data_IF_935739604232
#
_entry.id   IF_935739604232
#
_cell.length_a   1.000
_cell.length_b   1.000
_cell.length_c   1.000
_cell.angle_alpha   90.00
_cell.angle_beta   90.00
_cell.angle_gamma   90.00
#
_symmetry.space_group_name_H-M   'P 1'
#
loop_
_entity.id
_entity.type
_entity.pdbx_description
1 polymer ?
#
# COMPACT_ATOMS: atom_id res chain seq x y z
N UNK A 1 -7.11 4.95 -16.00
CA UNK A 1 -6.61 5.79 -14.98
C UNK A 1 -7.34 6.90 -14.70
N UNK A 2 -7.32 7.08 -13.69
CA UNK A 2 -8.13 8.73 -12.68
C UNK A 2 -6.98 9.59 -13.32
N UNK A 3 -8.03 11.00 -14.00
CA UNK A 3 -6.89 11.95 -14.30
C UNK A 3 -6.36 12.47 -13.21
N UNK A 4 -4.91 12.89 -13.27
CA UNK A 4 -4.17 13.32 -12.31
C UNK A 4 -3.40 12.17 -11.54
N UNK A 5 -3.27 11.47 -11.71
CA UNK A 5 -2.84 10.02 -11.21
C UNK A 5 -2.05 8.91 -11.92
N UNK A 6 -1.38 8.53 -11.83
CA UNK A 6 -0.39 7.69 -12.96
C UNK A 6 0.21 6.39 -12.37
N UNK A 7 0.33 5.44 -12.53
CA UNK A 7 0.92 4.29 -12.03
C UNK A 7 1.46 3.09 -13.57
N UNK A 8 2.73 3.07 -13.55
CA UNK A 8 3.09 2.19 -14.38
C UNK A 8 2.94 0.24 -13.70
N UNK A 9 2.90 -0.65 -14.30
CA UNK A 9 3.12 -1.52 -14.05
C UNK A 9 4.00 -2.35 -13.75
N UNK A 10 3.96 -3.05 -12.58
CA UNK A 10 5.62 -3.65 -12.00
C UNK A 10 6.38 -2.67 -11.67
N UNK A 11 6.04 -1.93 -11.29
CA UNK A 11 6.33 -0.65 -10.34
C UNK A 11 5.70 -0.26 -8.80
N UNK A 12 6.56 0.06 -7.99
CA UNK A 12 5.75 0.62 -6.75
C UNK A 12 5.58 2.33 -6.72
N UNK A 13 5.61 2.58 -7.36
CA UNK A 13 5.79 4.43 -7.46
C UNK A 13 4.32 4.57 -8.35
N UNK A 14 3.23 5.44 -7.99
CA UNK A 14 2.42 5.84 -8.09
C UNK A 14 2.49 7.52 -7.83
N UNK A 15 2.74 8.14 -8.73
CA UNK A 15 3.06 9.50 -9.08
C UNK A 15 1.37 10.41 -9.62
N UNK A 16 1.35 11.49 -8.85
CA UNK A 16 0.58 12.69 -8.38
C UNK A 16 1.04 13.89 -9.70
N UNK A 17 0.37 13.77 -10.02
CA UNK A 17 0.06 14.98 -10.89
C UNK A 17 -0.69 16.15 -10.71
N UNK A 18 -1.89 15.82 -10.15
CA UNK A 18 -2.67 16.70 -9.76
C UNK A 18 -2.55 16.91 -8.34
N UNK A 19 -2.01 18.29 -7.44
CA UNK A 19 -1.81 18.47 -6.03
C UNK A 19 -3.35 18.46 -5.66
N UNK A 20 -3.62 18.02 -4.65
CA UNK A 20 -4.78 18.35 -3.30
C UNK A 20 -5.05 17.15 -2.52
N UNK A 21 -6.04 17.20 -1.46
CA UNK A 21 -6.03 16.60 -0.52
C UNK A 21 -6.82 14.48 -1.22
N UNK A 22 -6.50 13.71 -0.97
CA UNK A 22 -6.84 12.24 -1.28
C UNK A 22 -6.98 11.45 -0.30
N UNK A 23 -7.90 10.98 -0.12
CA UNK A 23 -8.42 9.34 0.38
C UNK A 23 -7.18 8.14 -0.37
N UNK A 24 -6.89 7.96 0.23
CA UNK A 24 -5.55 6.60 -0.17
C UNK A 24 -6.30 5.29 0.77
N UNK A 25 -6.87 4.77 0.49
CA UNK A 25 -6.78 2.71 1.03
C UNK A 25 -5.65 2.25 0.34
N UNK A 26 -5.64 0.96 1.57
CA UNK A 26 -4.84 0.07 0.79
C UNK A 26 -5.63 -1.32 1.64
N UNK A 27 -5.23 -2.60 0.99
CA UNK A 27 -5.37 -3.91 1.12
C UNK A 27 -3.69 -4.52 1.18
N UNK A 28 -3.49 -5.54 2.01
CA UNK A 28 -2.04 -6.56 1.72
C UNK A 28 -2.59 -7.89 2.45
N UNK A 29 -2.54 -8.86 1.77
CA UNK A 29 -2.63 -9.96 2.68
C UNK A 29 -0.86 -10.92 2.49
N UNK A 30 -0.38 -11.17 3.30
CA UNK A 30 1.06 -11.33 3.74
C UNK A 30 1.17 -12.87 4.55
N UNK A 31 2.08 -13.43 3.79
CA UNK A 31 1.91 -14.97 4.57
C UNK A 31 2.37 -14.96 6.13
N UNK A 32 3.35 -13.69 6.62
CA UNK A 32 3.73 -13.34 7.80
C UNK A 32 2.87 -12.33 8.63
N UNK A 33 2.62 -12.06 9.82
CA UNK A 33 2.57 -10.72 10.36
C UNK A 33 3.10 -9.85 10.26
N UNK A 34 2.53 -8.35 9.50
CA UNK A 34 3.21 -7.67 9.00
C UNK A 34 2.71 -5.92 9.41
N UNK A 35 3.94 -5.13 9.58
CA UNK A 35 3.24 -3.57 9.43
C UNK A 35 3.82 -3.39 7.86
N UNK A 36 2.93 -2.14 7.09
CA UNK A 36 2.75 -1.11 6.20
C UNK A 36 2.44 0.04 6.24
N UNK A 37 3.13 0.64 5.58
CA UNK A 37 3.04 2.27 6.03
C UNK A 37 3.08 2.88 4.46
N UNK A 38 2.27 4.00 4.52
CA UNK A 38 2.34 5.17 3.27
C UNK A 38 3.89 5.76 3.48
N UNK A 39 4.41 6.13 2.10
CA UNK A 39 5.34 7.09 1.59
C UNK A 39 4.93 7.98 0.62
N UNK A 40 5.34 9.52 1.10
CA UNK A 40 5.23 10.39 0.42
C UNK A 40 6.74 10.54 -0.04
N UNK A 41 7.51 10.44 -1.36
CA UNK A 41 8.92 10.88 -1.75
C UNK A 41 10.05 10.67 -1.30
N UNK A 42 9.77 8.90 -0.47
CA UNK A 42 10.29 7.70 0.25
C UNK A 42 10.54 8.39 1.61
N UNK A 43 9.91 9.03 2.46
CA UNK A 43 9.64 9.20 4.03
C UNK A 43 8.52 9.03 4.14
N UNK A 44 8.07 8.13 5.35
CA UNK A 44 7.04 7.38 5.99
C UNK A 44 5.94 8.44 6.09
N UNK A 45 4.73 8.52 5.59
CA UNK A 45 3.50 9.59 6.53
C UNK A 45 3.02 9.26 7.57
N UNK A 46 3.16 10.17 9.09
CA UNK A 46 3.04 9.52 9.62
C UNK A 46 1.62 9.24 10.54
N UNK A 47 1.18 8.14 11.15
CA UNK A 47 -0.20 7.88 11.78
C UNK A 47 -0.58 6.73 10.54
N UNK A 48 0.25 6.26 9.34
CA UNK A 48 0.17 5.60 8.52
C UNK A 48 0.35 3.64 8.55
N UNK A 49 0.83 3.42 9.50
CA UNK A 49 1.21 2.24 10.22
C UNK A 49 0.41 1.38 10.68
N UNK A 50 0.07 0.34 9.77
CA UNK A 50 -0.97 -0.67 9.43
C UNK A 50 -0.35 -2.26 9.96
N UNK A 51 -1.06 -2.73 10.90
CA UNK A 51 -0.87 -3.78 11.06
C UNK A 51 -1.35 -5.32 11.20
N UNK A 52 -1.44 -6.45 10.54
CA UNK A 52 -1.47 -7.32 10.88
C UNK A 52 -1.08 -8.04 11.81
N UNK A 53 -1.63 -9.40 12.83
CA UNK A 53 -0.99 -9.81 13.70
C UNK A 53 -0.46 -11.57 13.67
N UNK A 54 -0.93 -11.61 12.15
CA UNK A 54 -0.84 -13.39 11.79
C UNK A 54 -0.53 -13.27 10.72
N UNK A 55 0.04 -13.86 10.00
CA UNK A 55 0.49 -14.78 8.25
C UNK A 55 -1.51 -15.33 7.72
N UNK A 56 -1.26 -14.48 6.58
CA UNK A 56 -3.06 -14.93 5.68
C UNK A 56 -4.43 -13.71 6.40
N UNK A 57 -3.78 -13.11 7.61
CA UNK A 57 -4.74 -12.09 7.49
C UNK A 57 -4.79 -10.72 7.02
N UNK A 58 -6.03 -10.13 6.65
CA UNK A 58 -5.69 -9.02 5.83
C UNK A 58 -5.26 -7.80 7.02
N UNK A 59 -4.53 -6.75 6.12
CA UNK A 59 -3.86 -5.58 6.74
C UNK A 59 -4.57 -4.44 5.82
N UNK A 60 -5.56 -3.79 6.41
CA UNK A 60 -6.04 -2.90 5.45
C UNK A 60 -5.79 -1.55 6.71
N UNK A 61 -5.24 -0.41 5.63
CA UNK A 61 -5.47 0.74 5.96
C UNK A 61 -5.98 2.05 4.82
N UNK A 62 -6.10 3.15 5.81
CA UNK A 62 -6.62 4.34 5.04
C UNK A 62 -6.09 5.63 5.61
N UNK A 63 -5.96 6.81 4.95
CA UNK A 63 -5.42 7.88 5.28
C UNK A 63 -5.94 9.30 4.27
N UNK A 64 -6.22 10.18 4.40
CA UNK A 64 -6.06 11.49 4.21
C UNK A 64 -4.49 12.14 3.91
N UNK A 65 -4.01 12.50 2.63
CA UNK A 65 -3.01 12.76 2.40
C UNK A 65 -3.12 13.98 1.59
N UNK A 66 -2.79 15.07 2.10
CA UNK A 66 -2.33 16.13 1.16
C UNK A 66 -1.21 16.16 0.35
N UNK A 67 -1.17 16.10 -1.22
CA UNK A 67 -0.24 15.50 -1.95
C UNK A 67 -0.41 16.99 -3.00
N UNK A 68 1.22 17.35 -3.14
CA UNK A 68 1.80 18.62 -3.77
C UNK A 68 2.30 18.06 -5.26
N UNK A 69 1.66 18.22 -6.24
CA UNK A 69 1.82 17.99 -7.58
C UNK A 69 3.65 17.52 -7.57
N UNK A 70 3.62 16.18 -8.32
CA UNK A 70 5.04 15.58 -8.77
C UNK A 70 5.09 14.27 -7.56
N UNK A 71 4.43 14.53 -6.68
CA UNK A 71 4.91 13.85 -5.12
C UNK A 71 4.26 12.53 -5.36
N UNK A 72 5.37 11.47 -5.13
CA UNK A 72 5.38 9.90 -5.43
C UNK A 72 5.35 9.32 -4.14
N UNK A 73 3.75 8.93 -4.38
CA UNK A 73 2.74 7.29 -3.21
C UNK A 73 3.76 6.41 -3.52
N UNK A 74 4.17 5.53 -1.83
CA UNK A 74 4.27 3.90 -2.11
C UNK A 74 3.91 3.62 -0.83
N UNK A 75 3.48 2.47 -1.36
CA UNK A 75 2.91 1.31 0.15
C UNK A 75 4.54 0.82 0.57
N UNK A 76 4.61 0.43 1.31
CA UNK A 76 6.17 -0.50 1.70
C UNK A 76 5.82 -0.95 3.13
N UNK A 77 6.46 -2.48 3.36
CA UNK A 77 6.78 -3.00 4.35
C UNK A 77 7.74 -2.36 5.40
N UNK A 78 7.43 -1.30 6.47
CA UNK A 78 7.91 -0.34 7.06
C UNK A 78 8.31 -0.69 8.45
N UNK A 79 8.33 -2.07 9.12
CA UNK A 79 8.46 -2.14 10.49
C UNK A 79 7.83 -3.93 10.87
N UNK A 80 7.67 -5.00 10.08
CA UNK A 80 7.55 -6.15 9.87
C UNK A 80 9.01 -6.85 10.50
N UNK A 81 8.80 -7.77 11.44
CA UNK A 81 9.92 -8.42 11.79
C UNK A 81 10.89 -9.30 10.91
N UNK A 82 10.47 -9.28 9.81
CA UNK A 82 11.34 -9.85 8.13
C UNK A 82 10.58 -9.50 7.17
N UNK A 83 10.91 -9.75 6.40
CA UNK A 83 10.25 -9.67 4.49
C UNK A 83 9.48 -10.41 4.39
N UNK A 84 8.25 -9.91 3.58
CA UNK A 84 6.48 -10.17 3.94
C UNK A 84 6.40 -10.77 2.40
N UNK A 85 6.24 -11.90 2.32
CA UNK A 85 5.85 -12.62 1.40
C UNK A 85 4.21 -12.00 0.94
N UNK A 86 4.07 -12.13 -0.33
CA UNK A 86 2.42 -11.86 -0.81
C UNK A 86 1.48 -13.23 -1.14
N UNK A 87 0.81 -13.46 -0.23
CA UNK A 87 0.29 -14.54 -0.15
C UNK A 87 -1.44 -14.94 -1.13
N UNK A 88 -0.63 -15.71 -1.80
CA UNK A 88 -1.56 -16.20 -3.01
C UNK A 88 -2.34 -17.30 -2.68
N UNK A 89 -3.37 -17.64 -3.27
CA UNK A 89 -4.59 -18.22 -2.86
C UNK A 89 -5.42 -18.78 -1.77
N UNK A 90 -5.39 -17.48 -1.05
CA UNK A 90 -6.29 -17.81 -0.03
C UNK A 90 -7.61 -18.01 0.02
N UNK A 91 -8.19 -19.09 0.44
CA UNK A 91 -9.31 -19.38 0.65
C UNK A 91 -9.96 -20.19 -0.57
N UNK A 92 -9.16 -20.77 -1.83
CA UNK A 92 -9.52 -21.18 -2.80
C UNK A 92 -8.51 -21.88 -3.74
N UNK A 93 -8.58 -22.06 -5.00
CA UNK A 93 -7.29 -22.30 -5.75
C UNK A 93 -6.91 -21.86 -6.52
N UNK A 94 -7.08 -20.24 -6.97
CA UNK A 94 -7.11 -19.36 -8.13
C UNK A 94 -5.93 -18.38 -7.30
N UNK A 95 -5.50 -17.74 -8.07
CA UNK A 95 -4.73 -16.55 -7.64
C UNK A 95 -5.84 -15.32 -7.57
N UNK A 96 -5.59 -15.17 -5.77
CA UNK A 96 -6.24 -14.06 -5.64
C UNK A 96 -5.29 -12.50 -5.40
N UNK A 97 -6.00 -11.15 -5.59
CA UNK A 97 -5.79 -10.20 -5.31
C UNK A 97 -5.10 -10.12 -3.86
N UNK A 98 -3.28 -9.64 -3.98
CA UNK A 98 -2.61 -10.07 -2.83
C UNK A 98 -1.79 -8.41 -2.39
N UNK A 99 -2.42 -7.49 -2.79
CA UNK A 99 -2.18 -5.94 -2.30
C UNK A 99 -2.92 -5.22 -3.41
N UNK A 100 -3.62 -4.02 -2.68
CA UNK A 100 -4.13 -3.16 -3.65
C UNK A 100 -4.11 -2.26 -3.03
N UNK A 101 -4.44 -0.81 -4.38
CA UNK A 101 -4.43 0.13 -3.30
C UNK A 101 -5.25 1.29 -4.39
N UNK A 102 -5.94 2.22 -3.81
CA UNK A 102 -6.72 3.00 -4.39
C UNK A 102 -6.86 4.47 -3.84
#
# INVERSE_FOLDING_TARGET
MTSGITHTPSTSQIAIITPGIYEVTFSVSGTESNQFALFVNGLPVAGTIYGSGAGTQQNNGQAIIAFAAADVLTLRNHSSAAAVGLATVIGGTQANVNASIV
#
